data_IF_115935938154
#
_entry.id   IF_115935938154
#
_cell.length_a   1.000
_cell.length_b   1.000
_cell.length_c   1.000
_cell.angle_alpha   90.00
_cell.angle_beta   90.00
_cell.angle_gamma   90.00
#
_symmetry.space_group_name_H-M   'P 1'
#
loop_
_entity.id
_entity.type
_entity.pdbx_description
1 polymer ?
#
# COMPACT_ATOMS: atom_id res chain seq x y z
N UNK A 1 2.87 10.59 -2.67
CA UNK A 1 3.26 9.27 -2.59
C UNK A 1 3.52 9.15 -4.02
N UNK A 2 4.56 8.49 -4.28
CA UNK A 2 5.12 7.82 -6.10
C UNK A 2 4.00 7.05 -6.97
N UNK A 3 3.88 7.47 -7.72
CA UNK A 3 2.54 6.85 -8.47
C UNK A 3 2.91 5.14 -8.52
N UNK A 4 4.12 5.09 -8.50
CA UNK A 4 4.78 3.52 -8.08
C UNK A 4 4.32 2.61 -6.57
N UNK A 5 4.32 3.20 -5.67
CA UNK A 5 3.49 3.37 -4.92
C UNK A 5 1.80 2.68 -4.59
N UNK A 6 1.11 3.10 -4.87
CA UNK A 6 -0.05 2.10 -5.39
C UNK A 6 -0.33 1.39 -6.41
N UNK A 7 0.57 0.70 -7.09
CA UNK A 7 0.61 0.19 -8.50
C UNK A 7 1.53 -2.03 -6.40
N UNK A 8 0.00 -2.54 -6.97
CA UNK A 8 0.21 -4.08 -6.03
C UNK A 8 0.56 -5.35 -7.20
N UNK A 9 1.56 -5.71 -7.04
CA UNK A 9 1.33 -7.12 -7.55
C UNK A 9 1.03 -8.17 -6.18
N UNK A 10 -0.26 -9.25 -6.48
CA UNK A 10 -0.58 -10.21 -5.43
C UNK A 10 -0.70 -11.39 -6.34
N UNK A 11 -0.14 -12.17 -4.93
CA UNK A 11 -0.93 -13.60 -5.67
C UNK A 11 -1.99 -14.34 -4.89
N UNK A 12 -2.96 -14.25 -6.10
CA UNK A 12 -3.97 -15.27 -5.57
C UNK A 12 -4.08 -16.65 -5.54
N UNK A 13 -4.15 -17.71 -4.69
CA UNK A 13 -4.14 -19.19 -4.38
C UNK A 13 -5.41 -19.37 -4.58
N UNK A 14 -5.96 -20.62 -5.32
CA UNK A 14 -7.40 -21.02 -4.97
C UNK A 14 -7.01 -22.62 -4.31
N UNK A 15 -8.19 -23.00 -4.20
CA UNK A 15 -8.39 -24.64 -3.30
C UNK A 15 -8.36 -25.10 -4.54
N UNK A 16 -7.31 -26.91 -4.03
CA UNK A 16 -7.32 -27.72 -5.44
C UNK A 16 -8.70 -28.08 -5.97
N UNK A 17 -10.04 -28.07 -5.12
CA UNK A 17 -11.58 -28.15 -5.65
C UNK A 17 -12.24 -26.92 -5.68
N UNK A 18 -12.57 -26.86 -7.25
CA UNK A 18 -13.16 -27.30 -8.21
C UNK A 18 -11.43 -27.04 -9.35
N UNK A 19 -11.48 -27.98 -10.20
CA UNK A 19 -10.53 -27.72 -11.20
C UNK A 19 -10.05 -26.74 -12.18
N UNK A 20 -9.16 -26.15 -12.48
CA UNK A 20 -8.91 -24.98 -13.33
C UNK A 20 -9.48 -23.57 -13.03
N UNK A 21 -9.47 -23.25 -11.64
CA UNK A 21 -9.97 -22.19 -11.19
C UNK A 21 -9.43 -21.31 -11.50
N UNK A 22 -7.97 -21.52 -11.42
CA UNK A 22 -6.93 -20.42 -11.80
C UNK A 22 -7.30 -20.12 -13.05
N UNK A 23 -7.12 -21.05 -14.23
CA UNK A 23 -7.09 -20.42 -15.45
C UNK A 23 -8.32 -19.60 -15.42
N UNK A 24 -9.82 -20.10 -14.64
CA UNK A 24 -10.86 -19.30 -15.47
C UNK A 24 -10.79 -17.93 -14.46
N UNK A 25 -10.81 -17.83 -13.52
CA UNK A 25 -9.92 -16.76 -13.16
C UNK A 25 -9.02 -15.57 -13.78
N UNK A 26 -8.20 -16.50 -13.83
CA UNK A 26 -7.35 -15.26 -15.35
C UNK A 26 -7.97 -14.58 -16.55
N UNK A 27 -9.06 -15.88 -16.88
CA UNK A 27 -9.96 -15.34 -18.08
C UNK A 27 -11.07 -13.85 -17.72
N UNK A 28 -11.34 -14.19 -15.98
CA UNK A 28 -12.11 -13.29 -16.09
C UNK A 28 -11.81 -12.10 -15.62
N UNK A 29 -10.39 -11.96 -14.84
CA UNK A 29 -9.56 -10.85 -14.62
C UNK A 29 -9.08 -10.15 -16.11
N UNK A 30 -8.82 -10.84 -17.17
CA UNK A 30 -8.29 -10.14 -18.06
C UNK A 30 -9.65 -9.42 -19.32
N UNK A 31 -10.60 -9.63 -18.61
CA UNK A 31 -12.05 -8.51 -19.37
C UNK A 31 -11.92 -7.09 -18.71
N UNK A 32 -11.13 -7.30 -16.85
CA UNK A 32 -11.41 -6.21 -16.38
C UNK A 32 -10.17 -4.75 -16.94
N UNK A 33 -10.59 -3.88 -17.16
CA UNK A 33 -9.36 -2.50 -17.37
C UNK A 33 -8.60 -2.67 -16.09
N UNK A 34 -6.69 -2.09 -16.56
CA UNK A 34 -6.41 -1.58 -15.59
C UNK A 34 -5.95 -2.48 -14.59
N UNK A 35 -6.01 -4.02 -14.96
CA UNK A 35 -5.73 -5.26 -14.23
C UNK A 35 -5.08 -5.79 -15.05
N UNK A 36 -3.45 -6.33 -14.46
CA UNK A 36 -2.91 -7.14 -15.43
C UNK A 36 -2.66 -8.70 -14.77
N UNK A 37 -2.85 -9.75 -15.32
CA UNK A 37 -2.89 -11.04 -14.97
C UNK A 37 -2.19 -12.13 -15.41
N UNK A 38 -1.61 -13.03 -14.67
CA UNK A 38 -1.19 -14.13 -15.53
C UNK A 38 -1.34 -15.54 -14.34
N UNK A 39 -1.14 -16.56 -15.21
CA UNK A 39 -0.77 -17.68 -14.30
C UNK A 39 0.55 -17.79 -13.40
N UNK A 40 0.49 -18.27 -12.09
CA UNK A 40 1.59 -18.54 -11.20
C UNK A 40 2.11 -19.80 -11.56
N UNK A 41 3.99 -19.79 -11.52
CA UNK A 41 4.32 -21.57 -11.68
C UNK A 41 3.84 -22.62 -10.57
N UNK A 42 3.17 -21.96 -9.70
CA UNK A 42 2.42 -22.76 -8.56
C UNK A 42 1.33 -23.67 -9.08
N UNK A 43 0.52 -24.44 -8.55
CA UNK A 43 -0.77 -25.01 -8.44
C UNK A 43 -2.05 -24.03 -8.35
N UNK A 44 -2.64 -23.97 -9.48
CA UNK A 44 -3.69 -23.45 -9.12
C UNK A 44 -3.83 -21.77 -7.96
N UNK A 45 -3.06 -21.10 -9.03
CA UNK A 45 -2.28 -19.53 -8.57
C UNK A 45 -2.06 -19.24 -9.93
N UNK A 46 -3.10 -17.67 -9.34
CA UNK A 46 -2.30 -16.54 -10.57
C UNK A 46 -1.89 -15.73 -9.84
N UNK A 47 -0.99 -14.12 -10.67
CA UNK A 47 -0.44 -13.28 -9.81
C UNK A 47 -0.91 -12.55 -10.58
N UNK A 48 -1.75 -11.04 -9.93
CA UNK A 48 -2.22 -9.65 -10.34
C UNK A 48 -2.01 -8.69 -10.03
N UNK A 49 -2.11 -7.87 -10.84
CA UNK A 49 -0.76 -6.80 -10.84
C UNK A 49 -2.22 -5.57 -11.00
N UNK A 50 -2.54 -4.39 -10.17
CA UNK A 50 -3.67 -3.38 -10.02
C UNK A 50 -2.83 -2.32 -9.61
N UNK A 51 -3.99 -1.22 -9.53
CA UNK A 51 -3.56 0.17 -8.63
C UNK A 51 -4.73 0.28 -7.31
N UNK A 52 -4.26 0.31 -6.54
CA UNK A 52 -5.03 1.10 -5.30
C UNK A 52 -6.43 1.83 -5.93
N UNK A 53 -6.00 2.61 -6.75
CA UNK A 53 -7.00 3.56 -7.06
C UNK A 53 -8.46 3.11 -7.78
N UNK A 54 -8.57 2.00 -8.37
CA UNK A 54 -8.94 1.52 -9.35
C UNK A 54 -9.58 0.00 -8.30
N UNK A 55 -8.85 -0.42 -7.75
CA UNK A 55 -8.88 -2.38 -7.34
C UNK A 55 -8.58 -2.30 -6.26
N UNK A 56 -8.85 -3.45 -4.89
CA UNK A 56 -8.32 -4.03 -3.57
C UNK A 56 -7.96 -5.27 -3.70
N UNK A 57 -7.08 -5.66 -3.08
CA UNK A 57 -7.23 -7.39 -2.87
C UNK A 57 -8.27 -7.64 -2.70
N UNK A 58 -9.15 -7.03 -1.69
CA UNK A 58 -9.98 -7.42 -0.89
C UNK A 58 -11.42 -7.87 -1.94
N UNK A 59 -11.56 -6.56 -2.46
CA UNK A 59 -12.48 -6.46 -3.52
C UNK A 59 -12.15 -7.32 -4.62
N UNK A 60 -11.04 -7.76 -5.21
CA UNK A 60 -11.19 -8.91 -6.31
C UNK A 60 -11.22 -10.20 -5.59
N UNK A 61 -10.85 -10.54 -4.42
CA UNK A 61 -10.97 -11.54 -3.89
C UNK A 61 -12.21 -12.21 -3.33
N UNK A 62 -13.26 -10.94 -2.87
CA UNK A 62 -15.09 -11.21 -2.91
C UNK A 62 -15.59 -11.26 -3.92
N UNK A 63 -15.40 -10.43 -4.97
CA UNK A 63 -15.87 -10.72 -6.19
C UNK A 63 -15.77 -12.27 -7.03
N UNK A 64 -14.06 -13.08 -6.83
CA UNK A 64 -14.05 -13.73 -7.40
C UNK A 64 -14.97 -14.73 -6.61
N UNK A 65 -15.16 -15.17 -4.88
CA UNK A 65 -16.03 -15.71 -4.42
C UNK A 65 -16.97 -15.78 -4.58
N UNK A 66 -17.73 -14.13 -4.95
CA UNK A 66 -19.17 -14.25 -5.57
C UNK A 66 -19.46 -15.18 -6.74
N UNK A 67 -18.22 -15.12 -7.53
CA UNK A 67 -18.27 -15.71 -8.53
C UNK A 67 -18.37 -17.37 -8.95
N UNK A 68 -18.63 -18.18 -7.53
CA UNK A 68 -18.31 -19.17 -7.20
C UNK A 68 -16.63 -20.13 -7.20
N UNK A 69 -15.75 -18.87 -6.89
CA UNK A 69 -14.38 -19.62 -7.01
C UNK A 69 -13.89 -19.64 -5.27
N UNK A 70 -13.47 -20.96 -5.10
CA UNK A 70 -12.96 -20.71 -3.67
C UNK A 70 -11.54 -20.59 -3.72
N UNK A 71 -10.84 -19.77 -2.92
CA UNK A 71 -10.12 -19.64 -2.47
C UNK A 71 -9.40 -20.27 -1.79
N UNK A 72 -7.84 -20.31 -1.65
CA UNK A 72 -7.22 -21.37 -0.53
C UNK A 72 -7.66 -20.86 1.00
N UNK A 73 -7.62 -21.31 1.83
CA UNK A 73 -7.78 -21.16 3.10
C UNK A 73 -7.06 -21.83 4.36
N UNK A 74 -5.86 -22.27 4.07
CA UNK A 74 -4.32 -22.21 4.35
C UNK A 74 -4.35 -21.54 5.30
N UNK A 75 -3.74 -21.22 6.76
CA UNK A 75 -3.26 -20.75 7.24
C UNK A 75 -2.20 -19.85 6.61
N UNK A 76 -1.23 -20.37 6.17
CA UNK A 76 -0.05 -19.21 5.41
C UNK A 76 -1.12 -18.25 4.97
N UNK A 77 -2.01 -18.69 3.85
CA UNK A 77 -2.27 -18.04 2.70
C UNK A 77 -3.25 -17.48 3.16
N UNK A 78 -3.92 -17.56 4.28
CA UNK A 78 -5.27 -16.28 5.57
C UNK A 78 -4.15 -15.47 5.80
N UNK A 79 -2.91 -15.28 6.33
CA UNK A 79 -2.13 -14.77 7.43
C UNK A 79 -1.17 -13.48 6.33
N UNK A 80 -0.64 -13.94 5.27
CA UNK A 80 -0.75 -13.24 4.17
C UNK A 80 -1.67 -12.26 3.44
N UNK A 81 -3.18 -12.71 3.39
CA UNK A 81 -4.04 -12.10 2.78
C UNK A 81 -4.33 -10.63 3.80
N UNK A 82 -4.62 -11.45 5.08
CA UNK A 82 -5.13 -10.22 6.22
C UNK A 82 -4.22 -9.24 6.38
N UNK A 83 -2.82 -9.73 5.92
CA UNK A 83 -1.75 -8.16 6.19
C UNK A 83 -2.04 -7.48 4.92
N UNK A 84 -1.84 -8.01 3.90
CA UNK A 84 -2.04 -7.42 2.79
C UNK A 84 -3.39 -6.62 2.60
N UNK A 85 -4.59 -6.99 3.25
CA UNK A 85 -6.00 -6.33 3.59
C UNK A 85 -5.58 -5.12 4.39
N UNK A 86 -4.89 -5.49 5.54
CA UNK A 86 -4.85 -4.67 6.10
C UNK A 86 -4.11 -3.23 5.61
N UNK A 87 -2.52 -3.21 5.03
CA UNK A 87 -1.81 -2.45 4.38
C UNK A 87 -2.76 -1.70 3.43
N UNK A 88 -3.53 -2.55 2.75
CA UNK A 88 -3.97 -2.01 1.13
C UNK A 88 -5.43 -0.76 1.69
N UNK A 89 -6.20 -1.49 2.74
CA UNK A 89 -7.29 -0.80 3.26
C UNK A 89 -6.88 0.78 4.00
N UNK A 90 -5.40 0.74 4.81
CA UNK A 90 -4.95 1.69 5.33
C UNK A 90 -4.68 2.97 3.94
N UNK A 91 -3.49 2.13 3.05
CA UNK A 91 -3.57 3.19 1.79
C UNK A 91 -4.42 3.86 1.07
N UNK A 92 -5.52 3.19 1.06
CA UNK A 92 -6.96 3.30 0.43
C UNK A 92 -7.83 4.36 1.23
N UNK A 93 -7.38 4.22 2.64
CA UNK A 93 -8.31 5.13 3.65
C UNK A 93 -7.15 6.63 3.09
N UNK A 94 -5.98 6.75 3.69
CA UNK A 94 -5.32 7.80 3.16
C UNK A 94 -5.32 8.11 2.00
N UNK A 95 -5.58 7.73 0.89
CA UNK A 95 -5.57 8.04 0.04
C UNK A 95 -7.33 8.90 -0.41
N UNK A 96 -7.74 8.69 0.36
CA UNK A 96 -9.32 9.48 0.71
C UNK A 96 -9.32 10.76 1.35
N UNK A 97 -8.20 10.42 2.49
CA UNK A 97 -8.46 11.77 3.51
C UNK A 97 -7.14 12.65 2.61
N UNK A 98 -8.09 14.03 2.30
CA UNK A 98 -7.43 14.89 1.90
C UNK A 98 -6.09 15.47 3.08
N UNK A 99 -4.58 15.59 2.10
CA UNK A 99 -3.29 15.93 3.15
C UNK A 99 -3.58 16.88 4.12
N UNK A 100 -3.76 16.72 5.60
CA UNK A 100 -3.97 16.98 6.44
C UNK A 100 -2.66 18.23 6.21
N UNK A 101 -2.89 19.54 6.45
CA UNK A 101 -1.67 20.67 6.52
C UNK A 101 -0.79 20.47 7.92
N UNK A 102 -0.20 19.02 7.93
CA UNK A 102 0.56 19.15 9.34
C UNK A 102 1.43 20.17 9.61
N UNK A 103 1.36 21.38 10.24
CA UNK A 103 1.64 22.56 10.53
C UNK A 103 2.84 23.07 9.50
N UNK A 104 2.61 24.19 9.10
CA UNK A 104 3.34 24.89 7.94
C UNK A 104 4.75 24.73 8.51
N UNK A 105 5.42 24.30 7.52
CA UNK A 105 6.88 24.04 8.24
C UNK A 105 7.53 25.94 8.14
N UNK A 106 7.15 26.36 7.61
CA UNK A 106 7.41 27.83 8.17
C UNK A 106 7.42 28.49 9.52
N UNK A 107 5.71 27.46 10.06
CA UNK A 107 5.46 28.06 11.52
C UNK A 107 6.37 27.26 12.68
N UNK A 108 6.65 25.93 12.17
CA UNK A 108 8.12 25.49 12.99
C UNK A 108 9.13 26.11 12.94
N UNK A 109 9.55 26.52 11.68
CA UNK A 109 10.89 27.17 11.85
C UNK A 109 10.84 27.98 12.26
N UNK A 110 9.95 29.37 12.27
CA UNK A 110 9.79 30.31 13.17
C UNK A 110 9.75 30.25 14.41
N UNK A 111 8.50 29.26 14.93
CA UNK A 111 8.71 28.89 16.36
C UNK A 111 10.23 28.15 17.46
N UNK A 112 11.01 27.57 15.90
CA UNK A 112 11.98 27.31 16.40
C UNK A 112 13.55 28.41 16.37
N UNK A 113 13.15 29.38 15.71
CA UNK A 113 14.33 30.44 15.30
C UNK A 113 13.88 31.13 16.82
N UNK A 114 13.26 31.56 17.12
CA UNK A 114 12.31 32.03 18.50
C UNK A 114 12.58 31.56 19.26
N UNK A 115 13.07 30.35 19.82
CA UNK A 115 13.01 29.50 20.91
C UNK A 115 14.72 29.62 20.96
N UNK A 116 14.51 30.37 22.47
CA UNK A 116 16.06 30.66 22.95
C UNK A 116 16.77 29.54 23.50
N UNK A 117 17.50 28.88 22.75
CA UNK A 117 18.65 27.90 22.45
C UNK A 117 19.89 28.26 23.25
N UNK A 118 20.32 27.87 24.41
CA UNK A 118 20.84 27.97 25.08
C UNK A 118 22.54 28.37 25.01
N UNK A 119 22.27 27.97 23.39
CA UNK A 119 23.89 27.71 22.66
C UNK A 119 24.22 28.96 21.89
N UNK A 120 23.05 29.72 22.02
CA UNK A 120 22.95 30.94 20.85
C UNK A 120 24.01 32.20 22.24
N UNK A 121 25.66 32.07 21.46
CA UNK A 121 26.41 32.85 22.36
C UNK A 121 26.20 34.47 21.70
N UNK A 122 25.75 35.24 22.31
CA UNK A 122 25.39 36.32 22.13
C UNK A 122 26.64 37.22 22.06
N UNK A 123 28.15 37.01 22.46
CA UNK A 123 29.13 37.73 22.79
C UNK A 123 29.56 37.86 21.80
N UNK A 124 29.74 39.75 21.83
CA UNK A 124 30.21 40.16 20.44
C UNK A 124 31.68 40.06 20.10
N UNK A 125 31.74 39.94 18.87
CA UNK A 125 32.99 40.09 18.08
C UNK A 125 34.53 40.62 18.77
N UNK A 126 33.95 41.77 19.07
CA UNK A 126 34.57 42.56 19.78
C UNK A 126 35.55 41.90 21.11
N UNK A 127 34.76 40.84 21.68
CA UNK A 127 35.36 40.07 23.11
C UNK A 127 35.91 38.68 22.72
N UNK A 128 35.62 38.59 21.49
CA UNK A 128 36.39 36.97 20.91
C UNK A 128 37.97 37.33 20.92
N UNK A 129 38.47 38.55 20.58
CA UNK A 129 39.99 38.24 19.84
C UNK A 129 40.87 38.62 20.82
N UNK A 130 40.38 38.88 22.49
CA UNK A 130 41.09 39.18 23.46
C UNK A 130 42.32 38.34 23.72
N UNK A 131 43.04 37.84 23.80
CA UNK A 131 44.31 37.61 24.32
C UNK A 131 45.46 37.85 24.90
#
# INVERSE_FOLDING_TARGET
>A
MSPTDLVKTRTIAFHTEPPDQARKALRLLEGLPNIEAGLSPGPQQIWVRYSLENYSLAGLESALTSLGFALDHNLYHKLVRALAHYCEEVQCENLRTPARLIKSREVFIKAWEQHAHGDRDETPEEWREYR
#
